data_IF_529063532679
#
_entry.id   IF_529063532679
#
_cell.length_a   1.000
_cell.length_b   1.000
_cell.length_c   1.000
_cell.angle_alpha   90.00
_cell.angle_beta   90.00
_cell.angle_gamma   90.00
#
_symmetry.space_group_name_H-M   'P 1'
#
loop_
_entity.id
_entity.type
_entity.pdbx_description
1 polymer ?
#
# COMPACT_ATOMS: atom_id res chain seq x y z
N UNK A 1 -43.84 10.00 -18.91
CA UNK A 1 -42.27 11.17 -18.61
C UNK A 1 -42.00 10.88 -16.86
N UNK A 2 -42.70 10.21 -16.56
CA UNK A 2 -41.72 10.09 -15.26
C UNK A 2 -41.49 9.32 -14.91
N UNK A 3 -40.73 8.83 -15.60
CA UNK A 3 -39.76 7.64 -15.58
C UNK A 3 -38.35 8.02 -15.43
N UNK A 4 -38.33 8.67 -15.33
CA UNK A 4 -36.53 8.90 -15.13
C UNK A 4 -35.77 8.35 -13.91
N UNK A 5 -36.35 8.22 -12.86
CA UNK A 5 -35.96 8.49 -11.37
C UNK A 5 -34.91 7.23 -11.08
N UNK A 6 -35.10 6.15 -11.82
CA UNK A 6 -34.85 4.77 -11.19
C UNK A 6 -33.04 4.74 -11.40
N UNK A 7 -32.41 5.45 -12.01
CA UNK A 7 -31.23 5.18 -12.22
C UNK A 7 -29.95 5.29 -11.58
N UNK A 8 -30.26 6.55 -10.75
CA UNK A 8 -29.31 6.84 -9.86
C UNK A 8 -28.61 5.94 -8.59
N UNK A 9 -29.61 4.76 -8.08
CA UNK A 9 -29.17 3.84 -7.00
C UNK A 9 -27.63 3.31 -7.39
N UNK A 10 -27.43 3.23 -8.57
CA UNK A 10 -26.57 2.16 -8.65
C UNK A 10 -25.19 2.48 -8.30
N UNK A 11 -24.93 3.61 -8.48
CA UNK A 11 -23.56 4.20 -8.31
C UNK A 11 -22.94 4.34 -7.13
N UNK A 12 -23.80 4.64 -5.85
CA UNK A 12 -23.43 3.97 -4.82
C UNK A 12 -22.06 2.77 -4.04
N UNK A 13 -22.61 1.76 -5.05
CA UNK A 13 -22.43 0.80 -4.50
C UNK A 13 -20.70 0.35 -5.15
N UNK A 14 -20.32 1.29 -5.99
CA UNK A 14 -19.07 0.57 -6.85
C UNK A 14 -18.12 1.71 -5.40
N UNK A 15 -18.23 2.56 -4.57
CA UNK A 15 -17.39 3.11 -3.96
C UNK A 15 -17.84 2.39 -3.13
N UNK A 16 -18.27 1.71 -2.47
CA UNK A 16 -18.13 0.97 -1.10
C UNK A 16 -17.27 -0.23 -1.25
N UNK A 17 -17.00 -1.30 -3.05
CA UNK A 17 -16.39 -1.99 -3.33
C UNK A 17 -14.80 -1.46 -2.78
N UNK A 18 -14.11 -0.69 -3.12
CA UNK A 18 -13.06 0.23 -3.75
C UNK A 18 -12.51 1.18 -2.10
N UNK A 19 -13.21 1.06 -0.93
CA UNK A 19 -13.25 1.73 0.15
C UNK A 19 -11.48 1.26 0.35
N UNK A 20 -11.08 0.77 0.07
CA UNK A 20 -9.29 0.11 1.01
C UNK A 20 -8.50 0.24 0.21
N UNK A 21 -7.65 0.99 0.25
CA UNK A 21 -6.38 1.04 -0.71
C UNK A 21 -5.61 -0.42 -0.53
N UNK A 22 -5.21 -0.84 -1.92
CA UNK A 22 -5.20 -2.30 -2.49
C UNK A 22 -3.87 -2.21 -3.59
N UNK A 23 -3.36 -2.80 -3.43
CA UNK A 23 -1.76 -2.54 -4.32
C UNK A 23 -0.79 -3.43 -4.11
N UNK A 24 0.41 -3.00 -4.75
CA UNK A 24 1.95 -3.90 -4.35
C UNK A 24 2.02 -4.06 -3.12
N UNK A 25 2.06 -3.24 -1.98
CA UNK A 25 2.48 -3.57 -0.65
C UNK A 25 1.26 -4.05 0.10
N UNK A 26 -0.07 -3.60 0.00
CA UNK A 26 -1.11 -4.41 0.73
C UNK A 26 -0.80 -5.75 0.67
N UNK A 27 -0.63 -6.68 -1.25
CA UNK A 27 -0.32 -7.68 -1.47
C UNK A 27 0.59 -8.53 -0.69
N UNK A 28 1.94 -7.89 -1.02
CA UNK A 28 2.96 -8.31 0.05
C UNK A 28 2.65 -8.31 1.58
N UNK A 29 2.18 -7.56 2.00
CA UNK A 29 1.87 -7.06 3.81
C UNK A 29 1.15 -8.30 3.71
N UNK A 30 -0.14 -8.75 3.60
CA UNK A 30 -1.14 -9.91 3.59
C UNK A 30 -0.13 -11.44 3.13
N UNK A 31 0.63 -11.38 2.57
CA UNK A 31 1.33 -12.70 1.83
C UNK A 31 2.39 -13.04 2.70
N UNK A 32 3.08 -11.94 3.78
CA UNK A 32 3.96 -12.11 4.52
C UNK A 32 4.03 -13.04 5.67
N UNK A 33 2.96 -13.70 5.80
CA UNK A 33 2.69 -14.77 7.37
C UNK A 33 2.91 -13.70 8.41
N UNK A 34 3.29 -12.59 8.67
CA UNK A 34 3.83 -12.32 9.76
C UNK A 34 1.92 -12.19 11.16
N UNK A 35 2.09 -12.53 11.56
CA UNK A 35 0.82 -12.45 12.58
C UNK A 35 -0.05 -11.76 12.73
N UNK A 36 0.48 -10.63 12.46
CA UNK A 36 -0.34 -8.58 12.86
C UNK A 36 -0.33 -8.28 11.36
N UNK A 37 -0.34 -9.36 10.18
CA UNK A 37 -0.56 -8.99 9.26
C UNK A 37 -1.84 -9.10 9.22
N UNK A 38 -3.12 -8.35 8.49
CA UNK A 38 -4.29 -8.71 8.43
C UNK A 38 -4.66 -7.19 7.29
N UNK A 39 -6.27 -7.41 6.49
CA UNK A 39 -6.65 -7.01 5.58
C UNK A 39 -6.53 -5.00 5.76
N UNK A 40 -6.89 -4.92 6.87
CA UNK A 40 -7.01 -3.76 7.67
C UNK A 40 -5.73 -2.93 7.97
N UNK A 41 -4.81 -3.92 8.70
CA UNK A 41 -3.29 -3.19 8.88
C UNK A 41 -2.42 -2.86 7.12
N UNK A 42 -3.20 -3.90 6.62
CA UNK A 42 -2.04 -4.02 5.19
C UNK A 42 -3.13 -3.11 4.22
N UNK A 43 -3.45 -2.33 4.08
CA UNK A 43 -4.44 -1.62 3.50
C UNK A 43 -4.14 -0.34 4.25
N UNK A 44 -4.07 0.26 5.26
CA UNK A 44 -3.54 1.36 5.87
C UNK A 44 -2.07 1.43 5.79
N UNK A 45 -1.09 0.71 5.19
CA UNK A 45 0.47 0.35 4.97
C UNK A 45 0.44 0.84 3.62
N UNK A 46 -0.88 0.27 2.61
CA UNK A 46 -0.81 0.48 1.38
C UNK A 46 -0.97 2.01 1.31
N UNK A 47 -1.54 3.07 1.86
CA UNK A 47 -2.56 4.43 1.99
C UNK A 47 -1.18 4.67 2.42
N UNK A 48 -0.29 4.34 3.17
CA UNK A 48 0.98 5.38 3.76
C UNK A 48 2.02 5.32 2.32
N UNK A 49 2.21 4.27 1.43
CA UNK A 49 3.07 3.57 -0.01
C UNK A 49 2.57 4.66 -0.79
N UNK A 50 1.36 4.74 -1.25
CA UNK A 50 0.36 5.30 -2.12
C UNK A 50 1.08 7.27 -1.53
N UNK A 51 0.86 7.31 -0.84
CA UNK A 51 1.37 8.82 0.06
C UNK A 51 2.91 8.98 -0.87
N UNK A 52 3.70 8.56 -0.31
CA UNK A 52 5.13 8.36 -0.69
C UNK A 52 5.89 7.60 -1.59
N UNK A 53 5.68 6.59 -2.02
CA UNK A 53 5.83 5.73 -3.39
C UNK A 53 5.65 5.87 -4.17
N UNK A 54 6.34 6.14 -5.36
CA UNK A 54 5.77 5.71 -6.78
C UNK A 54 5.28 4.23 -7.09
N UNK A 55 4.65 4.05 -7.91
CA UNK A 55 4.44 2.51 -8.07
C UNK A 55 5.62 1.26 -8.04
N UNK A 56 6.78 1.96 -9.16
CA UNK A 56 7.76 1.16 -9.45
C UNK A 56 8.30 0.95 -8.34
N UNK A 57 8.36 2.33 -6.94
CA UNK A 57 8.93 2.35 -5.68
C UNK A 57 8.43 1.04 -5.04
N UNK A 58 7.01 1.46 -5.11
CA UNK A 58 5.94 0.29 -4.07
C UNK A 58 6.39 -0.96 -4.60
N UNK A 59 6.62 -1.93 -6.07
CA UNK A 59 7.20 -2.86 -6.39
C UNK A 59 8.56 -3.14 -5.96
N UNK A 60 8.98 -2.35 -5.53
CA UNK A 60 10.45 -2.57 -5.28
C UNK A 60 10.45 -3.02 -3.63
N UNK A 61 9.73 -2.16 -3.03
CA UNK A 61 9.91 -2.43 -1.41
C UNK A 61 9.07 -3.83 -1.52
N UNK A 62 7.77 -3.97 -2.30
CA UNK A 62 7.13 -4.97 -1.73
C UNK A 62 8.21 -6.31 -1.63
N UNK A 63 9.00 -6.12 -2.07
CA UNK A 63 10.19 -7.55 -1.91
C UNK A 63 10.58 -7.80 -0.56
N UNK A 64 10.97 -6.56 -0.29
CA UNK A 64 11.14 -6.45 1.42
C UNK A 64 10.59 -7.02 2.43
N UNK A 65 9.36 -7.15 2.20
CA UNK A 65 8.45 -7.78 2.89
C UNK A 65 8.49 -9.05 2.96
N UNK A 66 9.00 -10.45 1.51
CA UNK A 66 9.18 -11.50 1.59
C UNK A 66 10.47 -11.72 1.70
N UNK A 67 11.70 -10.72 1.66
CA UNK A 67 13.25 -11.43 2.00
C UNK A 67 13.64 -9.66 2.29
N UNK A 68 13.60 -9.60 3.78
CA UNK A 68 14.17 -8.77 4.41
C UNK A 68 15.63 -8.17 4.38
N UNK A 69 16.33 -8.94 3.91
CA UNK A 69 17.81 -9.08 3.64
C UNK A 69 17.99 -8.14 1.91
N UNK A 70 16.80 -7.82 1.22
CA UNK A 70 17.14 -6.97 0.04
C UNK A 70 16.81 -5.68 0.45
N UNK A 71 16.18 -5.07 2.27
CA UNK A 71 16.05 -4.06 2.52
C UNK A 71 17.57 -3.52 2.58
N UNK A 72 18.46 -4.55 3.11
CA UNK A 72 19.74 -3.87 3.47
C UNK A 72 20.59 -3.63 2.50
N UNK A 73 20.48 -5.00 1.45
CA UNK A 73 21.45 -4.93 0.14
C UNK A 73 21.20 -3.89 -0.65
N UNK A 74 19.73 -3.26 -0.80
CA UNK A 74 18.82 -1.70 -1.36
C UNK A 74 19.79 -0.88 -0.12
N UNK A 75 20.12 -0.39 1.27
CA UNK A 75 20.51 0.82 1.67
C UNK A 75 21.98 0.64 1.41
N UNK A 76 22.69 -0.54 0.99
CA UNK A 76 24.08 -0.76 1.35
C UNK A 76 24.85 -0.35 0.08
N UNK A 77 23.93 -0.78 -1.21
CA UNK A 77 24.38 -0.55 -2.72
C UNK A 77 23.87 -0.46 -3.52
N UNK A 78 22.71 -0.71 -3.65
CA UNK A 78 22.47 -0.78 -4.66
C UNK A 78 20.93 0.22 -4.96
N UNK A 79 20.45 0.96 -4.00
CA UNK A 79 19.32 2.02 -4.10
C UNK A 79 19.81 3.07 -3.98
N UNK A 80 19.30 4.11 -4.28
CA UNK A 80 19.51 5.73 -4.85
C UNK A 80 19.06 6.05 -3.63
N UNK A 81 19.55 6.97 -3.11
CA UNK A 81 19.83 8.20 -2.06
C UNK A 81 18.21 8.60 -1.84
N UNK A 82 17.38 9.16 -3.39
CA UNK A 82 16.21 9.17 -2.81
C UNK A 82 15.15 8.17 -3.02
N UNK A 83 15.04 7.35 -3.84
CA UNK A 83 14.64 5.78 -3.25
C UNK A 83 14.54 5.85 -1.93
N UNK A 84 15.93 5.86 -1.24
CA UNK A 84 15.84 5.25 0.42
C UNK A 84 15.46 6.05 1.03
N UNK A 85 15.34 7.40 0.81
CA UNK A 85 14.83 8.83 1.70
C UNK A 85 12.93 8.43 1.70
N UNK A 86 12.57 7.84 0.48
CA UNK A 86 10.91 8.30 -0.04
C UNK A 86 10.51 6.58 1.28
N UNK A 87 11.25 5.99 0.67
CA UNK A 87 11.21 4.19 1.47
C UNK A 87 11.49 4.44 3.22
N UNK A 88 12.13 5.46 3.77
CA UNK A 88 11.94 6.19 5.14
C UNK A 88 10.68 6.71 5.63
N UNK A 89 10.38 7.49 4.81
CA UNK A 89 9.28 8.12 4.96
C UNK A 89 8.28 7.42 4.83
N UNK A 90 7.87 6.23 4.17
CA UNK A 90 7.03 5.44 4.11
C UNK A 90 6.39 4.60 5.33
N UNK A 91 8.37 4.32 5.77
CA UNK A 91 7.70 3.42 6.62
C UNK A 91 7.44 4.13 8.17
N UNK A 92 8.22 5.86 8.24
CA UNK A 92 7.59 6.54 9.31
C UNK A 92 5.90 6.59 9.10
N UNK A 93 5.57 7.27 7.83
CA UNK A 93 4.01 7.12 7.75
C UNK A 93 3.69 6.21 8.67
N UNK A 94 3.50 4.96 7.57
CA UNK A 94 3.23 3.54 8.09
C UNK A 94 2.98 3.10 9.78
N UNK A 95 4.36 3.45 9.99
CA UNK A 95 4.55 3.19 11.90
C UNK A 95 3.32 4.75 12.76
N UNK A 96 2.86 5.93 12.38
CA UNK A 96 2.08 6.95 12.99
C UNK A 96 1.23 6.64 12.46
N UNK A 97 0.29 5.88 11.83
CA UNK A 97 -1.07 5.99 11.20
C UNK A 97 -1.82 5.26 11.62
N UNK A 98 -0.26 3.52 11.20
CA UNK A 98 -1.21 2.15 11.31
C UNK A 98 -1.06 1.49 12.29
N UNK A 99 -0.75 2.31 13.61
CA UNK A 99 -0.55 0.91 14.62
C UNK A 99 -1.91 0.73 15.04
#
# INVERSE_FOLDING_TARGET
MRIIISIIALSALAACGSGRPSGAISRACEASGRPAANASLCSCVQGAADATLSGSEQRRAAKFFKDPQKAQDTRQGDGTAAFWRRYKAFAEQAEAICR
#
